data_IF_992768778367
#
_entry.id   IF_992768778367
#
_cell.length_a   1.000
_cell.length_b   1.000
_cell.length_c   1.000
_cell.angle_alpha   90.00
_cell.angle_beta   90.00
_cell.angle_gamma   90.00
#
_symmetry.space_group_name_H-M   'P 1'
#
loop_
_entity.id
_entity.type
_entity.pdbx_description
1 polymer ?
#
# COMPACT_ATOMS: atom_id res chain seq x y z
N UNK A 1 17.58 -6.70 -91.15
CA UNK A 1 19.30 -6.21 -90.35
C UNK A 1 19.17 -4.95 -89.95
N UNK A 2 18.36 -4.70 -88.33
CA UNK A 2 18.75 -4.89 -87.59
C UNK A 2 19.83 -4.01 -86.55
N UNK A 3 19.20 -3.09 -85.98
CA UNK A 3 19.90 -1.89 -85.03
C UNK A 3 18.49 -1.26 -84.07
N UNK A 4 18.44 -2.03 -82.91
CA UNK A 4 19.05 -2.14 -81.38
C UNK A 4 19.59 -0.28 -81.01
N UNK A 5 18.76 0.06 -80.41
CA UNK A 5 19.24 1.06 -79.28
C UNK A 5 18.28 2.14 -78.50
N UNK A 6 17.48 1.47 -77.49
CA UNK A 6 17.83 1.41 -76.48
C UNK A 6 17.95 3.08 -75.98
N UNK A 7 17.00 3.66 -75.13
CA UNK A 7 17.03 4.64 -74.42
C UNK A 7 16.37 4.81 -73.29
N UNK A 8 16.99 4.50 -71.97
CA UNK A 8 16.03 5.14 -70.66
C UNK A 8 14.62 5.28 -70.19
N UNK A 9 14.03 3.95 -70.06
CA UNK A 9 13.11 3.85 -68.72
C UNK A 9 13.91 4.99 -67.66
N UNK A 10 13.27 5.56 -67.04
CA UNK A 10 14.15 6.43 -65.62
C UNK A 10 12.87 5.91 -64.75
N UNK A 11 13.22 4.67 -63.88
CA UNK A 11 12.62 4.01 -63.12
C UNK A 11 12.79 4.84 -62.00
N UNK A 12 11.26 5.13 -61.05
CA UNK A 12 10.73 5.89 -60.15
C UNK A 12 11.60 5.29 -58.96
N UNK A 13 12.12 6.86 -57.92
CA UNK A 13 12.88 6.33 -57.03
C UNK A 13 11.86 6.27 -56.20
N UNK A 14 12.15 5.57 -55.00
CA UNK A 14 11.55 5.13 -54.08
C UNK A 14 11.46 6.36 -53.13
N UNK A 15 10.07 6.49 -53.08
CA UNK A 15 9.60 7.84 -51.93
C UNK A 15 9.73 7.51 -50.45
N UNK A 16 11.28 8.01 -50.28
CA UNK A 16 11.64 8.62 -49.06
C UNK A 16 10.31 8.80 -47.95
N UNK A 17 9.33 7.94 -47.55
CA UNK A 17 8.65 8.54 -46.49
C UNK A 17 9.38 9.43 -45.18
N UNK A 18 9.05 10.58 -45.23
CA UNK A 18 9.27 11.72 -44.55
C UNK A 18 8.31 11.34 -42.91
N UNK A 19 9.30 10.72 -42.17
CA UNK A 19 9.06 10.46 -41.02
C UNK A 19 9.45 12.27 -40.39
N UNK A 20 7.95 12.08 -39.99
CA UNK A 20 7.34 13.69 -38.83
C UNK A 20 8.32 13.13 -37.78
N UNK A 21 9.55 13.98 -37.49
CA UNK A 21 9.82 14.11 -36.12
C UNK A 21 8.63 14.53 -34.93
N UNK A 22 8.03 14.09 -34.73
CA UNK A 22 7.26 14.58 -33.30
C UNK A 22 8.33 14.30 -32.23
N UNK A 23 8.58 14.87 -31.41
CA UNK A 23 9.97 14.77 -30.85
C UNK A 23 8.87 14.15 -29.39
N UNK A 24 9.15 12.90 -29.42
CA UNK A 24 8.89 12.03 -28.61
C UNK A 24 9.27 12.58 -26.94
N UNK A 25 8.67 12.91 -26.38
CA UNK A 25 9.02 13.75 -25.18
C UNK A 25 8.82 12.20 -23.99
N UNK A 26 9.38 11.14 -23.69
CA UNK A 26 9.53 10.20 -22.86
C UNK A 26 9.48 10.51 -21.25
N UNK A 27 8.20 10.44 -20.54
CA UNK A 27 8.10 10.93 -19.24
C UNK A 27 9.52 10.43 -18.13
N UNK A 28 10.06 11.41 -17.34
CA UNK A 28 10.80 10.92 -16.97
C UNK A 28 10.23 9.42 -15.65
N UNK A 29 11.42 8.26 -15.62
CA UNK A 29 11.29 7.06 -15.12
C UNK A 29 10.69 7.12 -13.72
N UNK A 30 9.30 6.30 -13.69
CA UNK A 30 8.95 6.15 -12.28
C UNK A 30 9.21 4.81 -11.44
N UNK A 31 9.75 4.76 -10.97
CA UNK A 31 10.51 3.82 -9.77
C UNK A 31 9.40 3.09 -9.05
N UNK A 32 7.98 4.33 -8.78
CA UNK A 32 7.05 3.01 -7.62
C UNK A 32 6.56 2.06 -8.54
N UNK A 33 6.07 2.44 -10.35
CA UNK A 33 5.12 1.96 -10.69
C UNK A 33 5.73 1.69 -12.03
N UNK A 34 6.77 1.05 -12.53
CA UNK A 34 7.74 0.55 -13.57
C UNK A 34 6.62 0.28 -14.98
N UNK A 35 5.76 -0.66 -14.59
CA UNK A 35 4.45 -0.94 -15.06
C UNK A 35 3.75 0.06 -16.03
N UNK A 36 3.14 0.73 -15.08
CA UNK A 36 2.40 2.19 -15.70
C UNK A 36 3.07 3.13 -16.87
N UNK A 37 4.18 3.29 -16.10
CA UNK A 37 5.49 4.03 -16.83
C UNK A 37 5.48 3.30 -18.32
N UNK A 38 6.04 1.72 -18.30
CA UNK A 38 5.88 1.90 -19.13
C UNK A 38 4.46 1.80 -20.55
N UNK A 39 3.13 1.55 -20.06
CA UNK A 39 2.25 2.08 -20.45
C UNK A 39 1.94 3.03 -21.22
N UNK A 40 2.86 4.23 -20.49
CA UNK A 40 2.84 5.37 -21.26
C UNK A 40 4.11 5.50 -21.77
N UNK A 41 5.04 5.10 -21.72
CA UNK A 41 5.73 4.97 -22.99
C UNK A 41 5.62 4.68 -24.33
N UNK A 42 4.75 3.34 -24.61
CA UNK A 42 4.24 2.75 -25.40
C UNK A 42 2.95 3.48 -26.04
N UNK A 43 2.35 3.99 -24.80
CA UNK A 43 0.87 5.31 -25.79
C UNK A 43 1.63 6.72 -26.63
N UNK A 44 3.21 6.92 -25.95
CA UNK A 44 3.51 8.06 -26.77
C UNK A 44 4.24 7.40 -27.95
N UNK A 45 4.75 6.38 -28.32
CA UNK A 45 5.15 5.71 -29.11
C UNK A 45 4.05 5.42 -30.62
N UNK A 46 2.99 4.65 -29.93
CA UNK A 46 1.50 4.71 -31.12
C UNK A 46 1.40 6.04 -31.83
N UNK A 47 1.17 7.32 -30.89
CA UNK A 47 1.21 8.63 -31.28
C UNK A 47 2.24 9.55 -32.12
N UNK A 48 3.60 8.78 -31.87
CA UNK A 48 4.57 9.17 -32.73
C UNK A 48 4.94 8.21 -33.86
N UNK A 49 3.56 7.64 -34.04
CA UNK A 49 3.63 6.40 -35.24
C UNK A 49 4.87 5.16 -35.23
N UNK A 50 5.50 5.54 -34.05
CA UNK A 50 7.34 4.39 -33.99
C UNK A 50 6.65 3.09 -33.57
N UNK A 51 6.49 2.41 -34.75
CA UNK A 51 6.21 1.02 -35.13
C UNK A 51 7.75 -0.17 -34.57
N UNK A 52 9.12 0.76 -35.49
CA UNK A 52 9.87 -0.16 -35.45
C UNK A 52 10.53 -0.19 -34.28
N UNK A 53 10.73 -1.70 -33.56
CA UNK A 53 11.36 -2.22 -32.69
C UNK A 53 12.88 -1.75 -32.41
N UNK A 54 13.77 -1.81 -33.38
CA UNK A 54 14.98 -0.85 -32.73
C UNK A 54 14.88 0.74 -32.36
N UNK A 55 13.81 1.21 -33.39
CA UNK A 55 13.33 3.13 -32.90
C UNK A 55 13.30 2.71 -31.40
N UNK A 56 12.31 2.09 -31.01
CA UNK A 56 11.89 2.24 -29.34
C UNK A 56 12.71 1.94 -28.66
N UNK A 57 13.94 0.48 -29.07
CA UNK A 57 14.73 0.17 -28.01
C UNK A 57 15.83 1.88 -28.22
N UNK A 58 16.11 2.07 -29.19
CA UNK A 58 17.11 3.29 -29.12
C UNK A 58 16.61 4.41 -28.16
N UNK A 59 15.26 4.80 -28.68
CA UNK A 59 14.60 5.78 -27.76
C UNK A 59 14.93 5.31 -25.86
N UNK A 60 14.62 4.20 -25.90
CA UNK A 60 14.29 3.47 -24.33
C UNK A 60 16.05 3.82 -23.76
N UNK A 61 16.52 3.35 -24.31
CA UNK A 61 18.59 3.98 -23.85
C UNK A 61 18.38 5.17 -23.87
N UNK A 62 18.34 6.21 -24.93
CA UNK A 62 18.34 7.10 -24.91
C UNK A 62 18.00 8.53 -23.50
N UNK A 63 16.76 7.23 -22.75
CA UNK A 63 15.83 8.04 -22.01
C UNK A 63 16.22 7.70 -20.33
N UNK A 64 16.80 6.53 -20.39
CA UNK A 64 16.98 5.89 -19.12
C UNK A 64 18.35 6.20 -18.77
N UNK A 65 18.63 6.65 -17.51
CA UNK A 65 20.18 7.11 -16.81
C UNK A 65 20.96 6.04 -16.48
N UNK A 66 22.07 6.33 -16.45
CA UNK A 66 22.83 5.30 -16.67
C UNK A 66 23.44 4.07 -15.57
N UNK A 67 22.85 4.99 -14.37
CA UNK A 67 22.73 4.07 -13.23
C UNK A 67 21.74 2.48 -13.62
N UNK A 68 20.58 3.18 -14.18
CA UNK A 68 19.71 2.19 -14.62
C UNK A 68 19.92 1.04 -15.74
N UNK A 69 20.94 1.43 -16.67
CA UNK A 69 21.38 0.99 -17.81
C UNK A 69 22.27 0.44 -17.18
N UNK A 70 23.13 0.09 -16.18
CA UNK A 70 23.91 -0.39 -15.73
C UNK A 70 23.63 -1.57 -14.78
N UNK A 71 22.05 -1.30 -14.47
CA UNK A 71 21.60 -2.70 -13.70
C UNK A 71 20.79 -4.08 -14.72
N UNK A 72 20.68 -3.38 -16.11
CA UNK A 72 20.45 -4.44 -17.44
C UNK A 72 21.69 -4.50 -18.31
N UNK A 73 22.51 -4.35 -18.12
CA UNK A 73 24.10 -3.95 -18.90
C UNK A 73 24.15 -5.31 -19.78
N UNK A 74 23.51 -6.61 -18.75
CA UNK A 74 23.95 -7.90 -19.23
C UNK A 74 23.04 -8.04 -20.97
N UNK A 75 21.91 -7.46 -21.15
CA UNK A 75 20.79 -7.47 -22.41
C UNK A 75 21.41 -6.56 -23.20
N UNK A 76 22.14 -5.56 -22.76
CA UNK A 76 22.45 -4.28 -23.84
C UNK A 76 23.89 -4.67 -24.39
N UNK A 77 24.63 -5.38 -23.18
CA UNK A 77 25.82 -6.10 -23.89
C UNK A 77 25.88 -7.28 -25.08
N UNK A 78 24.70 -8.23 -24.75
CA UNK A 78 24.39 -9.08 -25.41
C UNK A 78 22.43 -8.84 -25.77
N UNK A 79 22.37 -8.45 -26.39
CA UNK A 79 21.18 -7.74 -27.31
C UNK A 79 20.51 -9.02 -28.13
N UNK A 80 19.39 -9.61 -27.25
CA UNK A 80 18.74 -10.53 -28.58
C UNK A 80 18.60 -10.36 -29.79
N UNK A 81 18.58 -10.98 -30.72
CA UNK A 81 18.41 -10.91 -32.33
C UNK A 81 16.98 -10.38 -32.84
N UNK A 82 16.02 -11.16 -31.88
CA UNK A 82 14.90 -10.20 -32.21
C UNK A 82 13.95 -9.46 -31.23
N UNK A 83 13.25 -8.90 -31.17
CA UNK A 83 12.49 -8.58 -30.03
C UNK A 83 13.11 -7.58 -28.82
N UNK A 84 14.19 -6.71 -29.35
CA UNK A 84 15.08 -5.71 -28.11
C UNK A 84 14.44 -5.08 -27.57
N UNK A 85 13.34 -4.43 -28.18
CA UNK A 85 12.51 -3.35 -26.98
C UNK A 85 11.62 -4.28 -26.18
N UNK A 86 11.15 -5.45 -26.54
CA UNK A 86 10.32 -6.10 -25.38
C UNK A 86 11.17 -7.32 -24.51
N UNK A 87 12.35 -7.46 -24.95
CA UNK A 87 13.49 -8.38 -23.93
C UNK A 87 13.96 -7.12 -23.12
N UNK A 88 14.21 -5.85 -23.69
CA UNK A 88 14.82 -4.75 -22.04
C UNK A 88 13.43 -4.34 -21.51
N UNK A 89 12.13 -4.20 -21.97
CA UNK A 89 11.08 -3.92 -21.16
C UNK A 89 10.81 -5.01 -20.25
N UNK A 90 10.94 -6.20 -20.64
CA UNK A 90 10.64 -7.60 -19.79
C UNK A 90 11.79 -7.21 -18.59
N UNK A 91 12.88 -7.19 -18.96
CA UNK A 91 14.17 -7.15 -17.80
C UNK A 91 14.04 -6.05 -16.79
N UNK A 92 13.92 -4.52 -17.66
CA UNK A 92 13.83 -3.28 -16.62
C UNK A 92 12.41 -3.72 -15.95
N UNK A 93 10.98 -4.09 -15.66
CA UNK A 93 9.76 -4.70 -15.41
C UNK A 93 10.46 -5.73 -14.14
N UNK A 94 11.29 -6.81 -14.63
CA UNK A 94 11.72 -7.51 -13.54
C UNK A 94 12.49 -6.99 -12.51
N UNK A 95 13.79 -6.74 -13.05
CA UNK A 95 14.59 -5.90 -12.08
C UNK A 95 14.21 -4.71 -11.11
N UNK A 96 13.35 -3.89 -11.75
CA UNK A 96 13.07 -3.07 -10.87
C UNK A 96 11.28 -2.64 -10.29
N UNK A 97 10.94 -3.89 -10.87
CA UNK A 97 9.20 -3.89 -10.08
C UNK A 97 9.64 -4.35 -8.65
N UNK A 98 9.67 -3.31 -7.38
CA UNK A 98 9.47 -4.03 -6.59
C UNK A 98 8.65 -5.46 -5.87
N UNK A 99 9.43 -5.92 -5.70
CA UNK A 99 9.01 -7.44 -5.58
C UNK A 99 6.98 -7.38 -4.80
N UNK A 100 6.18 -8.39 -4.90
CA UNK A 100 5.11 -8.27 -4.31
C UNK A 100 5.14 -7.90 -2.62
N UNK A 101 5.82 -8.97 -2.35
CA UNK A 101 5.96 -8.79 -1.01
C UNK A 101 6.84 -7.53 -0.14
N UNK A 102 7.71 -6.84 -0.82
CA UNK A 102 8.29 -5.52 -0.88
C UNK A 102 6.92 -4.36 -0.83
N UNK A 103 5.82 -4.82 -1.76
CA UNK A 103 5.03 -3.98 -1.84
C UNK A 103 3.97 -4.03 -0.97
N UNK A 104 4.03 -5.09 -0.69
CA UNK A 104 2.84 -5.32 0.61
C UNK A 104 3.28 -5.40 1.89
N UNK A 105 5.15 -5.01 2.17
CA UNK A 105 6.09 -4.44 3.49
C UNK A 105 5.28 -3.29 3.24
N UNK A 106 5.53 -2.49 2.06
CA UNK A 106 5.10 -1.08 2.10
C UNK A 106 3.47 -0.63 2.37
N UNK A 107 2.76 -1.54 1.86
CA UNK A 107 1.17 -1.23 2.09
C UNK A 107 1.21 -1.56 3.55
N UNK A 108 1.59 -2.35 4.25
CA UNK A 108 1.32 -2.46 5.27
C UNK A 108 1.96 -1.82 6.51
N UNK A 109 3.02 -0.51 5.98
CA UNK A 109 3.77 -0.24 7.19
C UNK A 109 3.30 1.47 6.37
N UNK A 110 2.54 1.75 5.38
CA UNK A 110 1.89 3.39 5.27
C UNK A 110 0.23 3.00 5.77
N UNK A 111 -0.09 1.93 5.88
CA UNK A 111 -1.66 1.97 6.23
C UNK A 111 -1.05 1.99 7.85
N UNK A 112 -1.17 2.86 8.66
CA UNK A 112 -1.53 3.07 9.92
C UNK A 112 -2.84 2.98 10.24
N UNK A 113 -3.06 2.46 11.55
CA UNK A 113 -4.24 2.67 12.36
C UNK A 113 -4.24 3.61 13.04
N UNK A 114 -5.02 4.76 12.26
CA UNK A 114 -5.48 6.47 12.91
C UNK A 114 -6.80 5.60 12.89
N UNK A 115 -7.47 6.76 13.68
CA UNK A 115 -8.95 7.17 13.41
C UNK A 115 -9.65 7.44 12.35
N UNK A 116 -9.35 6.68 11.38
CA UNK A 116 -9.85 7.21 9.95
C UNK A 116 -11.36 6.19 9.64
N UNK A 117 -11.72 6.92 9.18
CA UNK A 117 -12.81 6.03 8.57
C UNK A 117 -12.54 4.85 7.42
N UNK A 118 -13.38 3.95 8.14
CA UNK A 118 -13.25 2.65 6.87
C UNK A 118 -13.37 2.85 5.93
N UNK A 119 -14.24 3.66 4.86
CA UNK A 119 -14.13 3.81 3.53
C UNK A 119 -12.54 4.67 3.24
N UNK A 120 -12.48 5.40 4.00
CA UNK A 120 -11.33 6.34 3.82
C UNK A 120 -9.65 5.31 3.68
N UNK A 121 -10.13 4.17 4.59
CA UNK A 121 -8.67 3.35 4.88
C UNK A 121 -8.79 2.34 3.75
N UNK A 122 -10.30 2.03 2.94
CA UNK A 122 -10.53 0.84 1.84
C UNK A 122 -9.81 1.88 0.43
N UNK A 123 -9.90 3.45 0.34
CA UNK A 123 -9.41 4.07 -0.64
C UNK A 123 -8.22 4.10 -0.54
N UNK A 124 -7.04 4.62 0.34
CA UNK A 124 -6.11 4.62 0.60
C UNK A 124 -5.35 2.91 0.46
N UNK A 125 -6.12 1.88 0.64
CA UNK A 125 -5.65 0.68 0.51
C UNK A 125 -5.95 0.56 -1.17
N UNK A 126 -6.63 0.79 -2.09
CA UNK A 126 -6.66 0.71 -3.41
C UNK A 126 -5.95 1.56 -4.31
N UNK A 127 -5.67 2.29 -3.66
CA UNK A 127 -4.39 3.72 -3.89
C UNK A 127 -3.32 3.06 -3.92
N UNK A 128 -2.78 2.96 -2.94
CA UNK A 128 -1.65 2.06 -2.59
C UNK A 128 -1.20 0.66 -3.11
N UNK A 129 -2.43 -0.16 -3.37
CA UNK A 129 -2.43 -1.50 -3.98
C UNK A 129 -3.00 -1.45 -5.55
N UNK A 130 -3.55 -0.61 -5.93
CA UNK A 130 -3.91 -0.83 -7.78
C UNK A 130 -2.98 0.14 -8.53
N UNK A 131 -1.88 0.60 -8.33
CA UNK A 131 -0.54 1.22 -9.04
C UNK A 131 0.39 -0.30 -9.48
N UNK A 132 -0.05 -1.22 -7.74
CA UNK A 132 1.71 -1.57 -8.18
C UNK A 132 0.91 -3.83 -8.48
N UNK A 133 0.25 -4.03 -8.91
CA UNK A 133 -0.67 -5.08 -9.73
C UNK A 133 -0.83 -6.30 -8.48
N UNK A 134 -1.09 -5.73 -7.80
CA UNK A 134 -1.93 -6.70 -6.08
C UNK A 134 -2.81 -6.82 -6.38
N UNK A 135 -4.14 -8.01 -6.69
CA UNK A 135 -5.01 -8.60 -6.94
C UNK A 135 -6.31 -7.34 -5.69
N UNK A 136 -7.56 -7.14 -6.21
CA UNK A 136 -8.65 -6.27 -5.64
C UNK A 136 -9.11 -7.23 -4.30
N UNK A 137 -8.76 -8.56 -4.35
CA UNK A 137 -9.63 -9.78 -3.29
C UNK A 137 -8.30 -9.98 -2.11
N UNK A 138 -7.31 -9.48 -2.50
CA UNK A 138 -6.12 -9.39 -1.65
C UNK A 138 -6.33 -8.43 -0.67
N UNK A 139 -6.40 -6.61 -1.34
CA UNK A 139 -6.75 -5.46 -0.94
C UNK A 139 -8.14 -5.64 0.12
N UNK A 140 -9.27 -5.89 -0.67
CA UNK A 140 -10.22 -6.50 0.29
C UNK A 140 -9.89 -7.24 1.46
N UNK A 141 -9.24 -8.54 1.46
CA UNK A 141 -8.83 -9.01 2.77
C UNK A 141 -7.83 -8.31 3.41
N UNK A 142 -7.19 -7.26 3.05
CA UNK A 142 -6.22 -6.66 4.49
C UNK A 142 -6.70 -5.93 4.90
N UNK A 143 -7.83 -5.22 3.60
CA UNK A 143 -8.83 -3.76 4.60
C UNK A 143 -9.61 -4.36 5.38
N UNK A 144 -10.19 -5.90 5.27
CA UNK A 144 -10.99 -6.45 6.58
C UNK A 144 -9.85 -6.87 7.61
N UNK A 145 -8.83 -7.17 6.81
CA UNK A 145 -7.63 -7.35 8.77
C UNK A 145 -8.20 -6.10 9.41
N UNK A 146 -8.22 -5.24 9.42
CA UNK A 146 -7.60 -3.95 9.22
C UNK A 146 -8.73 -3.16 10.65
N UNK A 147 -9.89 -4.09 9.89
CA UNK A 147 -11.08 -3.45 10.79
C UNK A 147 -11.57 -3.97 12.29
N UNK A 148 -12.19 -3.44 13.63
CA UNK A 148 -12.40 -4.60 14.37
C UNK A 148 -12.84 -5.89 13.92
N UNK A 149 -12.67 -6.59 14.82
CA UNK A 149 -13.34 -8.29 14.41
C UNK A 149 -14.88 -8.23 14.11
N UNK A 150 -15.60 -7.39 15.05
CA UNK A 150 -16.77 -7.53 14.92
C UNK A 150 -17.90 -6.85 13.35
N UNK A 151 -16.92 -6.31 13.25
CA UNK A 151 -16.85 -4.69 11.73
C UNK A 151 -16.67 -6.56 10.88
N UNK A 152 -15.41 -6.56 11.16
CA UNK A 152 -15.17 -8.36 9.96
C UNK A 152 -16.26 -8.93 10.18
N UNK A 153 -16.75 -9.55 11.35
CA UNK A 153 -17.90 -10.44 11.08
C UNK A 153 -19.29 -10.28 9.91
N UNK A 154 -19.38 -9.18 10.24
CA UNK A 154 -20.66 -8.47 9.61
C UNK A 154 -20.62 -8.41 7.93
N UNK A 155 -19.36 -7.66 7.81
CA UNK A 155 -18.56 -7.86 7.03
C UNK A 155 -18.04 -8.92 5.24
N UNK A 156 -18.04 -9.79 6.61
CA UNK A 156 -17.80 -11.14 5.16
C UNK A 156 -18.72 -11.65 4.70
N UNK A 157 -20.34 -11.47 5.45
CA UNK A 157 -21.28 -12.06 5.19
C UNK A 157 -21.96 -11.71 4.06
N UNK A 158 -21.23 -10.54 3.47
CA UNK A 158 -21.96 -9.01 2.42
C UNK A 158 -21.02 -9.88 1.34
N UNK A 159 -21.81 -10.30 -0.17
CA UNK A 159 -21.16 -9.68 -1.32
C UNK A 159 -21.29 -8.89 -1.96
N UNK A 160 -21.84 -7.47 -1.03
CA UNK A 160 -21.80 -6.35 -1.67
C UNK A 160 -20.34 -5.57 -2.51
N UNK A 161 -20.63 -4.78 -3.90
CA UNK A 161 -19.53 -4.30 -4.13
C UNK A 161 -18.34 -3.35 -2.74
N UNK A 162 -16.82 -3.54 -3.36
CA UNK A 162 -16.17 -2.91 -2.47
C UNK A 162 -16.51 -1.83 -1.52
N UNK A 163 -16.86 -0.52 -2.56
CA UNK A 163 -17.54 0.51 -2.27
C UNK A 163 -18.45 0.73 -1.26
N UNK A 164 -19.74 -0.05 -1.46
CA UNK A 164 -21.02 -0.23 -0.65
C UNK A 164 -20.49 -1.11 0.75
N UNK A 165 -19.50 -1.69 0.62
CA UNK A 165 -18.83 -2.34 1.69
C UNK A 165 -18.36 -1.92 2.71
N UNK A 166 -17.41 -0.72 2.43
CA UNK A 166 -16.70 0.59 2.84
C UNK A 166 -17.95 1.80 3.58
N UNK A 167 -18.86 1.81 2.89
CA UNK A 167 -19.87 2.59 3.52
C UNK A 167 -21.07 2.32 4.52
N UNK A 168 -21.01 0.46 4.25
CA UNK A 168 -21.70 -0.17 5.58
C UNK A 168 -20.89 0.25 6.63
N UNK A 169 -19.41 -0.38 6.63
CA UNK A 169 -17.80 -0.39 7.86
C UNK A 169 -18.53 0.90 8.60
N UNK A 170 -18.18 2.33 7.68
CA UNK A 170 -18.34 3.75 8.06
C UNK A 170 -20.27 3.59 8.80
N UNK A 171 -21.30 3.25 7.97
CA UNK A 171 -22.40 3.22 9.16
C UNK A 171 -22.34 2.12 10.72
N UNK A 172 -21.29 1.15 10.47
CA UNK A 172 -21.21 0.27 12.11
C UNK A 172 -19.89 1.07 12.59
N UNK A 173 -19.08 1.59 12.41
CA UNK A 173 -18.54 2.87 13.01
C UNK A 173 -19.26 3.71 13.49
N UNK A 174 -19.97 4.58 13.21
CA UNK A 174 -20.84 5.47 13.77
C UNK A 174 -22.18 5.19 14.79
N UNK A 175 -22.34 4.21 14.83
CA UNK A 175 -23.18 3.39 15.42
C UNK A 175 -22.02 2.65 17.32
N UNK A 176 -21.21 2.75 16.71
CA UNK A 176 -19.99 1.93 18.02
C UNK A 176 -19.87 3.76 18.86
N UNK A 177 -19.86 4.59 17.81
CA UNK A 177 -19.22 6.10 18.55
C UNK A 177 -20.45 6.50 19.09
N UNK A 178 -21.52 6.29 18.50
CA UNK A 178 -23.01 6.57 19.14
C UNK A 178 -23.17 6.16 20.30
N UNK A 179 -22.94 4.45 20.55
CA UNK A 179 -22.93 3.71 21.71
C UNK A 179 -22.38 3.98 22.89
N UNK A 180 -20.70 4.25 22.22
CA UNK A 180 -19.52 5.04 23.16
C UNK A 180 -20.25 5.90 24.03
N UNK A 181 -21.03 6.75 23.38
CA UNK A 181 -21.16 7.79 24.05
C UNK A 181 -22.78 7.65 25.11
N UNK A 182 -23.95 6.58 24.72
CA UNK A 182 -24.72 6.50 25.51
C UNK A 182 -23.92 5.65 26.40
N UNK A 183 -23.08 4.97 26.67
CA UNK A 183 -22.18 4.07 27.34
C UNK A 183 -22.28 4.91 28.78
N UNK A 184 -21.61 6.10 28.24
CA UNK A 184 -21.05 7.27 29.14
C UNK A 184 -22.05 7.51 29.85
N UNK A 185 -23.19 7.69 29.71
CA UNK A 185 -24.49 7.86 30.59
C UNK A 185 -25.21 7.03 31.21
N UNK A 186 -24.75 5.65 30.94
CA UNK A 186 -24.55 4.05 31.75
C UNK A 186 -24.03 4.07 32.98
N UNK A 187 -22.44 4.48 32.81
CA UNK A 187 -22.17 4.27 33.73
C UNK A 187 -22.35 5.46 35.15
N UNK A 188 -22.96 6.42 35.20
CA UNK A 188 -23.39 7.40 36.13
C UNK A 188 -24.18 6.82 37.09
N UNK A 189 -24.64 5.54 37.04
CA UNK A 189 -24.88 4.53 38.18
C UNK A 189 -24.04 4.02 38.78
N UNK A 190 -23.50 3.42 38.09
CA UNK A 190 -21.44 2.81 38.60
C UNK A 190 -20.76 3.53 39.25
N UNK A 191 -20.28 4.68 38.61
CA UNK A 191 -19.61 5.45 39.45
C UNK A 191 -19.61 5.41 41.18
N UNK A 192 -21.23 6.00 41.34
CA UNK A 192 -21.55 5.78 42.86
C UNK A 192 -21.53 4.60 43.60
N UNK A 193 -21.54 3.53 42.87
CA UNK A 193 -21.23 1.88 43.86
C UNK A 193 -19.91 1.74 44.04
N UNK A 194 -19.25 2.18 42.94
CA UNK A 194 -17.81 1.68 43.12
C UNK A 194 -17.59 2.59 43.78
N UNK A 195 -17.55 4.01 44.05
CA UNK A 195 -16.89 4.92 44.65
C UNK A 195 -17.28 4.73 46.59
N UNK A 196 -18.33 4.57 46.32
CA UNK A 196 -18.93 4.24 47.83
C UNK A 196 -18.46 2.94 48.51
N UNK A 197 -17.92 1.58 47.46
CA UNK A 197 -17.49 0.19 47.80
C UNK A 197 -15.79 0.91 48.13
N UNK A 198 -15.16 1.87 47.42
CA UNK A 198 -13.76 2.45 47.54
C UNK A 198 -13.38 3.02 48.67
N UNK A 199 -14.52 3.88 49.13
CA UNK A 199 -14.49 5.12 50.42
C UNK A 199 -14.32 3.80 51.40
N UNK A 200 -15.62 2.94 51.18
CA UNK A 200 -15.65 1.50 52.44
C UNK A 200 -14.21 0.97 52.77
N UNK A 201 -13.58 0.76 51.67
CA UNK A 201 -12.61 0.01 51.53
C UNK A 201 -11.23 0.78 52.27
N UNK A 202 -11.11 1.97 52.10
CA UNK A 202 -10.37 2.80 52.49
C UNK A 202 -10.53 2.99 54.29
N UNK A 203 -11.70 3.35 54.86
CA UNK A 203 -11.92 3.61 55.93
C UNK A 203 -11.67 2.54 56.58
N UNK A 204 -11.73 0.78 56.08
CA UNK A 204 -11.47 -0.48 56.93
C UNK A 204 -10.09 -0.03 56.83
N UNK A 205 -9.18 0.12 56.05
CA UNK A 205 -8.10 -0.06 55.72
C UNK A 205 -7.27 0.76 57.13
N UNK A 206 -7.49 1.55 57.14
CA UNK A 206 -6.98 2.65 58.27
C UNK A 206 -7.68 2.75 59.61
N UNK A 207 -8.81 2.15 59.40
CA UNK A 207 -9.22 1.38 60.76
C UNK A 207 -8.08 0.28 61.24
N UNK A 208 -7.75 -0.54 60.38
CA UNK A 208 -7.34 -2.07 60.76
C UNK A 208 -5.84 -1.12 61.04
N UNK A 209 -5.51 -0.56 60.06
CA UNK A 209 -3.93 0.48 60.38
C UNK A 209 -3.83 0.68 61.62
N UNK A 210 -4.68 1.45 62.38
CA UNK A 210 -4.89 2.06 63.54
C UNK A 210 -4.50 1.01 64.99
N UNK A 211 -5.39 -0.32 64.65
CA UNK A 211 -5.59 -1.57 65.64
C UNK A 211 -4.14 -1.87 65.70
N UNK A 212 -3.53 -2.23 64.35
CA UNK A 212 -2.46 -2.64 64.14
C UNK A 212 -1.32 -2.22 65.03
N UNK A 213 -1.03 -0.82 64.78
CA UNK A 213 -0.04 0.35 65.55
C UNK A 213 -0.52 0.23 67.13
N UNK A 214 -1.90 0.45 67.10
CA UNK A 214 -2.17 -0.20 68.94
C UNK A 214 -1.73 -1.44 69.59
N UNK A 215 -1.67 -2.79 68.71
CA UNK A 215 -1.58 -3.79 69.20
C UNK A 215 -0.25 -3.83 69.32
N UNK A 216 0.96 -3.28 68.38
CA UNK A 216 2.14 -2.68 68.31
C UNK A 216 2.53 -2.46 69.44
N UNK A 217 2.23 -1.10 69.66
CA UNK A 217 2.69 -0.77 70.76
C UNK A 217 2.27 -1.21 72.59
N UNK A 218 1.49 -2.48 72.46
CA UNK A 218 0.97 -3.54 73.75
C UNK A 218 2.06 -4.36 73.64
N UNK A 219 2.64 -4.58 72.61
CA UNK A 219 3.25 -5.92 72.56
C UNK A 219 4.53 -5.46 73.02
N UNK A 220 5.34 -4.36 72.19
CA UNK A 220 6.65 -3.37 73.39
C UNK A 220 6.14 -3.28 74.77
N UNK A 221 5.21 -3.19 75.35
CA UNK A 221 5.04 -2.50 76.32
C UNK A 221 4.56 -4.41 77.47
N UNK A 222 4.55 -5.08 77.14
CA UNK A 222 4.67 -6.43 77.41
C UNK A 222 6.03 -7.05 77.35
N UNK A 223 6.80 -7.19 78.65
CA UNK A 223 8.19 -7.69 78.70
C UNK A 223 8.46 -9.09 78.27
N UNK A 224 8.87 -9.78 77.57
CA UNK A 224 8.93 -11.16 77.53
C UNK A 224 9.25 -11.53 78.82
N UNK A 225 8.64 -13.07 79.28
CA UNK A 225 9.00 -13.47 80.53
C UNK A 225 10.35 -13.82 80.09
N UNK A 226 11.20 -14.18 80.98
CA UNK A 226 12.90 -14.34 80.41
C UNK A 226 12.26 -15.83 81.21
N UNK A 227 12.93 -17.27 80.22
CA UNK A 227 12.84 -18.19 80.84
C UNK A 227 14.42 -18.21 81.55
N UNK A 228 14.39 -19.25 83.13
CA UNK A 228 15.22 -19.85 83.62
C UNK A 228 15.04 -21.23 83.69
#
# INVERSE_FOLDING_TARGET
>A
MLNTENETVNADAPTESKVSHLSVKIPPLWWNNIKLWFIQVESNFALAKITNDLTKYNHLIATIDPETLSAVADILLAPPDTNKYGALKTRLIAEFSASENEQIRRLLSELHLGADKPSQLLRKTLELGGGTGIKDDFLKTLWLQRLPSEMQAILSISSEPLDNLANMADKIAKVRISSADNSVFAVSRGAESTAMRKASTLDEFTALRSEIAALSKQVERSPVPSEK
#
